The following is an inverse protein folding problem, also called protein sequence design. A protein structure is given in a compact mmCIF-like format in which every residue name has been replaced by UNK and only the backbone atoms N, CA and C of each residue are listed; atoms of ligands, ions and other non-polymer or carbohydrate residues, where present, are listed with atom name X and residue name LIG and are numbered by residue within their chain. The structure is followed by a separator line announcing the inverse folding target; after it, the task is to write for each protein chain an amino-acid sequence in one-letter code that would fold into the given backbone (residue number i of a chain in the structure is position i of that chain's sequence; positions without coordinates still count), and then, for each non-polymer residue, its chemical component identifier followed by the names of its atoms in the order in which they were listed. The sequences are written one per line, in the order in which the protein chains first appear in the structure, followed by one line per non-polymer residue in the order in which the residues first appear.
data_IF_027472657752
#
_entry.id   IF_027472657752
#
_cell.length_a   1.000
_cell.length_b   1.000
_cell.length_c   1.000
_cell.angle_alpha   90.00
_cell.angle_beta   90.00
_cell.angle_gamma   90.00
#
_symmetry.space_group_name_H-M   'P 1'
#
loop_
_entity.id
_entity.type
_entity.pdbx_description
1 polymer ?
#
# COMPACT_ATOMS: atom_id res chain seq x y z
N UNK A 1 -12.47 -26.79 5.82
CA UNK A 1 -12.51 -26.72 4.50
C UNK A 1 -10.98 -26.21 4.34
N UNK A 2 -10.40 -26.74 3.31
CA UNK A 2 -8.66 -26.01 2.93
C UNK A 2 -8.54 -24.53 2.09
N UNK A 3 -7.67 -23.82 2.44
CA UNK A 3 -7.68 -22.48 1.61
C UNK A 3 -6.34 -23.50 0.42
N UNK A 4 -6.73 -23.02 -0.56
CA UNK A 4 -5.89 -23.77 -1.48
C UNK A 4 -4.75 -22.31 -2.49
N UNK A 5 -6.02 -21.33 -2.65
CA UNK A 5 -5.33 -20.12 -3.28
C UNK A 5 -4.09 -19.05 -2.70
N UNK A 6 -4.31 -19.34 -1.08
CA UNK A 6 -3.47 -18.51 -0.33
C UNK A 6 -1.79 -19.35 -0.37
N UNK A 7 -0.70 -18.45 -0.72
CA UNK A 7 0.57 -18.65 0.11
C UNK A 7 1.15 -17.54 0.54
N UNK A 8 2.16 -18.14 1.88
CA UNK A 8 3.14 -17.17 2.62
C UNK A 8 4.11 -17.13 2.50
N UNK A 9 5.26 -15.94 2.09
CA UNK A 9 6.28 -16.72 2.39
C UNK A 9 7.14 -15.67 3.68
N UNK A 10 8.25 -16.17 4.13
CA UNK A 10 9.07 -15.33 4.96
C UNK A 10 10.58 -15.03 4.11
N UNK A 11 10.48 -13.22 3.72
CA UNK A 11 10.78 -12.70 2.98
C UNK A 11 11.15 -11.31 3.32
N UNK A 12 11.98 -10.04 3.01
CA UNK A 12 11.90 -8.99 3.27
C UNK A 12 10.98 -8.05 1.74
N UNK A 13 9.74 -7.71 2.45
CA UNK A 13 8.88 -7.04 1.47
C UNK A 13 9.22 -6.38 0.68
N UNK A 14 10.08 -5.31 0.86
CA UNK A 14 10.69 -4.60 0.32
C UNK A 14 11.42 -4.91 -0.96
N UNK A 15 12.25 -5.86 -0.69
CA UNK A 15 13.13 -6.68 -1.97
C UNK A 15 12.77 -7.30 -2.54
N UNK A 16 11.15 -7.97 -2.15
CA UNK A 16 10.38 -8.45 -2.77
C UNK A 16 9.84 -7.85 -4.18
N UNK A 17 9.13 -6.40 -4.00
CA UNK A 17 8.68 -5.53 -4.39
C UNK A 17 9.33 -5.38 -5.52
N UNK A 18 10.23 -5.08 -5.24
CA UNK A 18 11.74 -4.21 -5.89
C UNK A 18 12.61 -4.89 -6.90
N UNK A 19 12.80 -6.72 -6.63
CA UNK A 19 13.63 -7.18 -7.32
C UNK A 19 12.83 -8.22 -7.70
N UNK A 20 11.63 -8.85 -7.95
CA UNK A 20 11.02 -9.95 -7.92
C UNK A 20 9.76 -10.20 -8.24
N UNK A 21 8.91 -8.98 -8.13
CA UNK A 21 7.54 -9.18 -8.80
C UNK A 21 7.74 -8.69 -10.39
N UNK A 22 7.31 -9.57 -11.28
CA UNK A 22 7.37 -8.65 -12.75
C UNK A 22 6.59 -7.99 -12.91
N UNK A 23 6.78 -6.95 -13.90
CA UNK A 23 5.72 -5.96 -14.43
C UNK A 23 4.51 -6.64 -14.51
N UNK A 24 3.17 -6.10 -14.31
CA UNK A 24 2.26 -6.29 -15.05
C UNK A 24 1.25 -7.43 -14.19
N UNK A 25 2.19 -7.94 -13.34
CA UNK A 25 1.76 -9.31 -12.62
C UNK A 25 0.39 -9.43 -11.72
N UNK A 26 0.79 -8.40 -11.23
CA UNK A 26 -0.24 -7.59 -9.63
C UNK A 26 -1.26 -7.03 -10.13
N UNK A 27 -2.91 -7.88 -10.05
CA UNK A 27 -4.00 -6.82 -10.30
C UNK A 27 -4.64 -5.97 -9.16
N UNK A 28 -3.39 -6.37 -8.00
CA UNK A 28 -3.45 -4.94 -6.71
C UNK A 28 -2.55 -5.49 -5.84
N UNK A 29 -2.13 -4.72 -4.87
CA UNK A 29 -0.98 -5.05 -4.06
C UNK A 29 -1.42 -3.97 -2.90
N UNK A 30 -1.79 -4.37 -1.50
CA UNK A 30 -2.19 -4.36 -0.21
C UNK A 30 -0.89 -4.10 0.44
N UNK A 31 -1.02 -2.75 1.06
CA UNK A 31 -0.16 -2.43 2.06
C UNK A 31 -0.75 -1.83 3.42
N UNK A 32 -0.61 -2.63 4.22
CA UNK A 32 -1.51 -2.59 5.23
C UNK A 32 -0.56 -2.05 6.77
N UNK A 33 -1.10 -0.85 7.31
CA UNK A 33 -0.24 -0.69 9.02
C UNK A 33 1.69 -0.98 9.04
N UNK A 34 1.94 -0.22 7.86
CA UNK A 34 3.29 -1.09 7.43
C UNK A 34 4.23 0.68 8.66
N UNK A 35 5.28 -0.02 9.33
CA UNK A 35 6.04 0.43 10.57
C UNK A 35 6.40 1.90 9.96
N UNK A 36 5.53 2.90 10.98
CA UNK A 36 6.08 4.11 10.84
C UNK A 36 6.86 5.41 10.58
N UNK A 37 8.12 4.20 11.65
CA UNK A 37 9.15 4.86 11.80
C UNK A 37 9.18 6.41 12.32
N UNK A 38 8.65 6.49 13.62
CA UNK A 38 8.25 8.40 14.21
C UNK A 38 9.46 8.95 14.29
N UNK A 39 10.75 8.66 14.43
CA UNK A 39 12.07 9.76 15.18
C UNK A 39 12.54 9.69 13.43
N UNK A 40 12.58 10.91 13.08
CA UNK A 40 13.09 11.59 11.74
C UNK A 40 14.30 10.77 11.12
N UNK A 41 15.31 10.73 12.16
CA UNK A 41 16.36 9.40 12.12
C UNK A 41 16.53 8.21 11.21
N UNK A 42 15.10 7.67 11.52
CA UNK A 42 14.79 6.23 11.16
C UNK A 42 13.76 6.61 9.99
N UNK A 43 13.93 7.56 9.05
CA UNK A 43 12.81 7.77 7.91
C UNK A 43 13.65 7.03 6.58
N UNK A 44 14.41 6.68 6.65
CA UNK A 44 15.35 5.63 5.80
C UNK A 44 14.36 4.41 5.85
N UNK A 45 14.17 3.76 6.94
CA UNK A 45 13.36 2.36 7.26
C UNK A 45 12.09 2.66 6.54
N UNK A 46 11.10 3.35 6.22
CA UNK A 46 10.14 3.41 5.94
C UNK A 46 9.38 2.69 4.28
N UNK A 47 8.26 1.83 4.28
CA UNK A 47 8.72 1.46 3.53
C UNK A 47 8.58 1.91 1.97
N UNK A 48 7.63 3.00 2.28
CA UNK A 48 7.38 3.94 1.05
C UNK A 48 8.44 4.42 0.52
N UNK A 49 8.98 4.74 -0.07
CA UNK A 49 10.06 5.67 -0.97
C UNK A 49 9.73 5.52 -2.11
N UNK A 50 10.58 6.90 -3.34
CA UNK A 50 10.30 6.80 -4.32
C UNK A 50 10.46 5.46 -5.34
N UNK A 51 11.78 4.87 -5.09
CA UNK A 51 12.03 3.43 -5.49
C UNK A 51 10.82 2.50 -5.52
N UNK A 52 10.47 2.54 -4.35
CA UNK A 52 9.52 1.33 -3.77
C UNK A 52 7.88 1.94 -4.10
N UNK A 53 7.73 2.98 -4.72
CA UNK A 53 6.43 3.11 -5.34
C UNK A 53 6.44 3.07 -6.76
N UNK A 54 7.48 3.28 -7.67
CA UNK A 54 7.91 3.34 -8.60
C UNK A 54 8.00 1.32 -9.17
N UNK A 55 8.45 0.63 -8.28
CA UNK A 55 8.60 -0.69 -8.49
C UNK A 55 7.15 -1.42 -7.95
N UNK A 56 6.57 -0.76 -7.63
CA UNK A 56 4.82 -1.03 -6.95
C UNK A 56 4.14 -0.72 -8.37
N UNK A 57 4.25 0.63 -8.53
CA UNK A 57 3.79 0.90 -9.69
C UNK A 57 4.01 -0.06 -11.21
N UNK A 58 5.03 -0.71 -11.42
CA UNK A 58 5.49 -1.05 -11.97
C UNK A 58 5.08 -2.69 -12.27
N UNK A 59 4.56 -3.42 -10.98
CA UNK A 59 4.04 -4.82 -10.72
C UNK A 59 2.95 -4.71 -11.12
N UNK A 60 1.87 -3.51 -10.94
CA UNK A 60 0.66 -3.97 -11.47
C UNK A 60 0.52 -3.85 -12.75
N UNK A 61 -0.76 -4.44 -13.04
CA UNK A 61 -1.41 -4.59 -14.12
C UNK A 61 -1.92 -2.95 -14.54
N UNK A 62 -2.12 -2.92 -15.93
CA UNK A 62 -2.99 -1.44 -16.58
C UNK A 62 -4.21 -1.43 -15.50
N UNK A 63 -4.54 -0.19 -14.99
CA UNK A 63 -6.10 -0.06 -14.04
C UNK A 63 -5.80 -1.44 -12.64
N UNK A 64 -4.73 -1.88 -12.48
CA UNK A 64 -4.42 -2.75 -10.94
C UNK A 64 -4.07 -1.53 -9.96
N UNK A 65 -4.46 -1.90 -8.78
CA UNK A 65 -4.45 -0.80 -7.57
C UNK A 65 -3.43 -1.38 -6.26
N UNK A 66 -3.32 -0.19 -5.87
CA UNK A 66 -2.18 -0.13 -4.73
C UNK A 66 -2.97 0.36 -3.38
N UNK A 67 -3.37 -0.42 -2.74
CA UNK A 67 -4.74 -0.65 -1.71
C UNK A 67 -3.28 0.24 -0.62
N UNK A 68 -3.76 1.34 0.56
CA UNK A 68 -2.70 1.48 1.78
C UNK A 68 -4.09 2.02 2.63
N UNK A 69 -3.48 1.34 3.94
CA UNK A 69 -4.36 1.89 5.19
C UNK A 69 -2.88 2.20 6.20
N UNK A 70 -3.31 3.16 6.85
CA UNK A 70 -2.05 3.54 8.25
C UNK A 70 -2.89 3.85 9.31
N UNK A 71 -2.56 3.46 10.66
CA UNK A 71 -3.22 4.30 12.19
C UNK A 71 -2.49 5.95 12.22
N UNK A 72 -0.86 5.87 11.66
CA UNK A 72 -0.39 7.14 11.59
C UNK A 72 -0.52 8.00 9.84
N UNK A 73 -1.36 9.57 10.82
CA UNK A 73 -1.43 10.35 10.01
C UNK A 73 -0.22 11.12 9.01
N UNK A 74 0.35 11.39 10.24
CA UNK A 74 1.41 12.00 9.46
C UNK A 74 2.16 11.05 8.76
N UNK A 75 2.44 9.50 8.92
CA UNK A 75 3.30 8.83 7.71
C UNK A 75 2.33 8.42 6.57
N UNK A 76 0.66 8.58 6.58
CA UNK A 76 -0.19 9.16 5.96
C UNK A 76 0.23 10.05 4.97
N UNK A 77 0.24 10.95 5.36
CA UNK A 77 0.60 12.28 4.60
C UNK A 77 2.11 11.93 3.72
N UNK A 78 3.40 11.71 4.05
CA UNK A 78 4.42 11.54 3.14
C UNK A 78 4.23 10.61 2.28
N UNK A 79 3.27 9.58 2.68
CA UNK A 79 2.72 7.87 1.12
C UNK A 79 2.37 8.68 0.54
N UNK A 80 1.04 9.54 1.17
CA UNK A 80 0.58 10.55 -0.23
C UNK A 80 1.08 11.22 -1.11
N UNK A 81 2.14 11.94 -0.21
CA UNK A 81 2.94 13.10 -1.28
C UNK A 81 3.84 11.86 -2.03
N UNK A 82 4.45 10.80 -2.03
CA UNK A 82 5.08 10.12 -2.45
C UNK A 82 4.63 9.32 -3.57
N UNK A 83 3.34 8.66 -3.72
CA UNK A 83 2.38 8.13 -4.14
C UNK A 83 2.04 9.25 -5.18
N UNK A 84 1.75 10.12 -5.31
CA UNK A 84 1.00 11.75 -5.72
C UNK A 84 1.98 11.85 -7.06
N UNK A 85 3.23 11.53 -6.32
CA UNK A 85 4.94 11.80 -7.11
C UNK A 85 4.71 11.38 -8.41
N UNK A 86 3.96 9.82 -8.17
CA UNK A 86 4.55 8.87 -9.31
C UNK A 86 3.57 8.80 -10.38
N UNK A 87 4.05 8.99 -11.44
CA UNK A 87 3.32 9.50 -12.79
C UNK A 87 2.63 8.39 -13.42
N UNK A 88 2.74 7.28 -12.80
CA UNK A 88 2.16 6.01 -12.96
C UNK A 88 1.03 5.30 -12.50
N UNK A 89 0.63 6.20 -11.55
CA UNK A 89 -0.23 6.55 -10.29
C UNK A 89 -1.26 7.52 -10.63
N UNK A 90 -2.59 7.53 -10.31
CA UNK A 90 -3.41 8.16 -9.90
C UNK A 90 -4.58 7.56 -8.58
N UNK A 91 -4.74 8.55 -7.96
CA UNK A 91 -5.41 8.57 -6.65
C UNK A 91 -6.69 8.44 -7.21
N UNK A 92 -7.78 7.45 -6.87
CA UNK A 92 -8.66 6.94 -6.97
C UNK A 92 -10.15 8.20 -5.71
N UNK A 93 -10.67 8.83 -6.48
CA UNK A 93 -11.52 9.67 -5.52
C UNK A 93 -12.46 8.93 -4.70
N UNK A 94 -12.17 9.46 -3.44
CA UNK A 94 -13.78 8.72 -2.59
C UNK A 94 -13.18 7.03 -2.39
N UNK A 95 -12.02 6.87 -2.58
CA UNK A 95 -11.44 5.96 -2.13
C UNK A 95 -11.16 5.90 -0.33
N UNK A 96 -11.28 6.56 0.50
CA UNK A 96 -11.00 7.31 1.93
C UNK A 96 -12.27 6.43 2.50
N UNK A 97 -13.52 6.22 1.99
CA UNK A 97 -14.48 5.68 2.77
C UNK A 97 -14.72 3.97 1.93
N UNK A 98 -14.10 3.17 1.26
CA UNK A 98 -14.34 2.49 0.76
C UNK A 98 -13.83 0.72 0.68
N UNK A 99 -13.62 0.49 2.14
CA UNK A 99 -13.22 -0.56 2.11
C UNK A 99 -13.02 -1.02 3.67
N UNK A 100 -14.26 -1.90 4.43
CA UNK A 100 -13.71 -2.66 5.81
C UNK A 100 -12.03 -3.98 5.43
N UNK A 101 -11.34 -4.07 5.22
CA UNK A 101 -10.05 -4.70 5.24
C UNK A 101 -10.46 -6.26 5.81
N UNK A 102 -11.02 -6.16 7.31
CA UNK A 102 -11.99 -7.13 7.85
C UNK A 102 -10.39 -7.84 8.91
N UNK A 103 -9.70 -7.22 8.72
CA UNK A 103 -8.71 -7.58 9.79
C UNK A 103 -8.77 -7.54 11.08
N UNK A 104 -8.48 -8.22 11.70
CA UNK A 104 -8.34 -8.36 13.19
C UNK A 104 -8.27 -6.81 13.96
N UNK A 105 -6.90 -6.10 13.24
CA UNK A 105 -6.78 -4.93 13.61
C UNK A 105 -7.86 -3.56 13.61
N UNK A 106 -8.36 -3.56 12.14
CA UNK A 106 -9.55 -2.31 12.02
C UNK A 106 -10.73 -3.28 13.22
N UNK A 107 -11.16 -3.79 13.51
CA UNK A 107 -12.02 -4.54 14.02
C UNK A 107 -12.14 -3.92 15.30
N UNK A 108 -10.99 -3.96 15.74
CA UNK A 108 -10.26 -3.77 16.83
C UNK A 108 -10.61 -2.10 17.18
N UNK A 109 -9.84 -1.11 15.98
CA UNK A 109 -9.96 0.29 15.67
C UNK A 109 -11.24 0.65 15.63
N UNK A 110 -11.90 0.51 14.86
CA UNK A 110 -13.49 0.82 14.60
C UNK A 110 -14.21 0.66 16.24
N UNK A 111 -14.28 0.01 16.94
CA UNK A 111 -14.35 -0.26 18.36
C UNK A 111 -14.04 0.72 19.52
N UNK A 112 -12.45 1.08 19.00
CA UNK A 112 -11.95 2.46 19.27
C UNK A 112 -12.50 3.59 19.14
N UNK A 113 -13.01 3.72 17.77
CA UNK A 113 -13.04 5.31 17.14
C UNK A 113 -11.51 6.05 16.96
N UNK A 114 -10.64 5.32 16.67
CA UNK A 114 -9.15 5.87 16.51
C UNK A 114 -8.99 6.33 15.19
N UNK A 115 -8.83 7.24 14.37
CA UNK A 115 -8.92 7.69 12.93
C UNK A 115 -7.58 7.15 12.05
N UNK A 116 -8.46 6.44 11.11
CA UNK A 116 -7.61 5.25 10.26
C UNK A 116 -7.72 5.95 8.64
N UNK A 117 -6.59 6.21 8.52
CA UNK A 117 -6.05 6.80 6.86
C UNK A 117 -6.14 6.00 6.36
N UNK A 118 -6.91 5.94 5.05
CA UNK A 118 -6.47 4.64 3.79
C UNK A 118 -6.92 5.49 2.84
N UNK A 119 -6.17 4.94 1.83
CA UNK A 119 -6.73 5.31 0.02
C UNK A 119 -6.18 4.27 -0.95
N UNK A 120 -6.64 4.06 -2.11
CA UNK A 120 -6.26 3.41 -3.45
C UNK A 120 -5.43 4.66 -4.38
N UNK A 121 -4.78 4.13 -4.72
CA UNK A 121 -4.01 4.67 -6.20
C UNK A 121 -4.41 3.68 -7.27
N UNK A 122 -4.96 3.86 -8.40
CA UNK A 122 -4.76 2.85 -9.52
C UNK A 122 -3.72 3.16 -10.50
N UNK A 123 -2.92 2.17 -10.94
CA UNK A 123 -2.38 2.15 -12.11
C UNK A 123 -2.84 2.87 -13.79
N UNK A 124 -2.80 3.75 -14.07
CA UNK A 124 -2.77 4.14 -15.43
C UNK A 124 -2.54 3.45 -16.47
N UNK A 125 -3.41 3.47 -16.91
CA UNK A 125 -3.44 2.74 -18.32
C UNK A 125 -2.63 3.88 -18.99
N UNK A 126 -1.43 3.41 -19.78
CA UNK A 126 -0.35 3.48 -20.70
C UNK A 126 -1.16 3.38 -22.24
N UNK A 127 -1.98 4.47 -22.87
CA UNK A 127 -2.44 4.33 -24.08
C UNK A 127 -0.95 3.94 -25.23
#
# INVERSE_FOLDING_TARGET
MKLTNVRFARLDGRAFILDRVPAGSLAALHVFFPDPWPKARHAKRRLFSPDFVRAAAHSLAPEGCLRVATDNLPYFESIREVLEAEPALERVPGSEAGWSSGTDYERKYEKEGRPMARGIWRRRTTG
#
